data_IF_646750114152
#
_entry.id   IF_646750114152
#
_cell.length_a   1.000
_cell.length_b   1.000
_cell.length_c   1.000
_cell.angle_alpha   90.00
_cell.angle_beta   90.00
_cell.angle_gamma   90.00
#
_symmetry.space_group_name_H-M   'P 1'
#
loop_
_entity.id
_entity.type
_entity.pdbx_description
1 polymer ?
#
# COMPACT_ATOMS: atom_id res chain seq x y z
N UNK A 1 -35.29 0.90 -45.69
CA UNK A 1 -34.68 1.73 -45.21
C UNK A 1 -33.78 0.89 -44.23
N UNK A 2 -32.97 0.01 -44.23
CA UNK A 2 -32.31 -0.97 -43.55
C UNK A 2 -31.65 0.33 -42.11
N UNK A 3 -31.71 -0.47 -40.95
CA UNK A 3 -31.29 -0.18 -40.08
C UNK A 3 -29.43 -0.94 -39.80
N UNK A 4 -28.51 -0.21 -40.26
CA UNK A 4 -26.75 -0.93 -40.46
C UNK A 4 -27.19 -1.08 -39.03
N UNK A 5 -27.23 -2.70 -38.64
CA UNK A 5 -26.14 -3.47 -37.78
C UNK A 5 -24.77 -2.73 -36.88
N UNK A 6 -24.99 -1.85 -36.19
CA UNK A 6 -24.27 -1.47 -35.12
C UNK A 6 -23.34 -2.93 -34.38
N UNK A 7 -21.97 -2.87 -34.66
CA UNK A 7 -21.75 -3.39 -34.41
C UNK A 7 -21.39 -4.10 -33.03
N UNK A 8 -21.81 -4.91 -32.24
CA UNK A 8 -21.93 -5.71 -31.07
C UNK A 8 -20.51 -5.52 -30.61
N UNK A 9 -19.96 -4.23 -29.40
CA UNK A 9 -19.13 -3.92 -28.94
C UNK A 9 -19.49 -4.97 -28.00
N UNK A 10 -18.43 -5.88 -28.37
CA UNK A 10 -18.27 -7.47 -27.13
C UNK A 10 -17.99 -6.80 -25.85
N UNK A 11 -18.76 -6.57 -24.95
CA UNK A 11 -18.41 -6.52 -23.03
C UNK A 11 -17.89 -7.67 -23.19
N UNK A 12 -16.38 -7.28 -23.24
CA UNK A 12 -15.19 -8.59 -22.73
C UNK A 12 -15.52 -7.86 -21.17
N UNK A 13 -16.03 -9.49 -20.71
CA UNK A 13 -16.48 -9.71 -19.44
C UNK A 13 -15.12 -9.28 -18.27
N UNK A 14 -15.38 -8.50 -17.83
CA UNK A 14 -14.76 -7.54 -16.53
C UNK A 14 -13.42 -8.82 -15.76
N UNK A 15 -14.18 -10.02 -15.36
CA UNK A 15 -13.39 -11.20 -15.07
C UNK A 15 -11.84 -11.29 -16.12
N UNK A 16 -12.22 -11.44 -17.28
CA UNK A 16 -10.89 -11.59 -18.30
C UNK A 16 -9.98 -10.75 -18.12
N UNK A 17 -10.14 -9.61 -17.42
CA UNK A 17 -9.57 -8.16 -17.89
C UNK A 17 -8.30 -8.33 -16.54
N UNK A 18 -9.24 -8.95 -15.61
CA UNK A 18 -8.30 -9.33 -14.12
C UNK A 18 -7.59 -10.22 -14.06
N UNK A 19 -8.06 -11.57 -14.72
CA UNK A 19 -7.05 -12.35 -15.13
C UNK A 19 -6.63 -11.93 -16.20
N UNK A 20 -6.18 -11.20 -17.36
CA UNK A 20 -5.25 -10.96 -18.02
C UNK A 20 -4.04 -10.07 -17.26
N UNK A 21 -4.87 -9.24 -16.25
CA UNK A 21 -3.83 -8.48 -15.63
C UNK A 21 -2.97 -9.52 -14.45
N UNK A 22 -4.03 -10.32 -13.92
CA UNK A 22 -3.16 -10.96 -12.59
C UNK A 22 -2.02 -11.91 -13.94
N UNK A 23 -2.18 -12.96 -14.67
CA UNK A 23 -1.29 -13.26 -15.68
C UNK A 23 -0.23 -12.35 -15.88
N UNK A 24 -0.16 -11.35 -16.26
CA UNK A 24 0.59 -10.23 -16.16
C UNK A 24 1.81 -9.93 -15.30
N UNK A 25 1.09 -9.89 -14.07
CA UNK A 25 1.66 -9.67 -13.14
C UNK A 25 2.36 -10.75 -12.38
N UNK A 26 1.93 -12.04 -12.21
CA UNK A 26 3.03 -13.55 -11.61
C UNK A 26 3.61 -13.18 -13.30
N UNK A 27 3.33 -13.03 -14.05
CA UNK A 27 4.79 -13.19 -15.34
C UNK A 27 5.81 -12.19 -14.94
N UNK A 28 5.47 -11.08 -15.26
CA UNK A 28 6.35 -9.86 -13.98
C UNK A 28 7.28 -10.11 -12.55
N UNK A 29 6.64 -10.93 -12.12
CA UNK A 29 6.78 -11.54 -10.67
C UNK A 29 8.13 -12.63 -10.79
N UNK A 30 8.28 -13.14 -11.99
CA UNK A 30 9.57 -13.86 -12.15
C UNK A 30 10.84 -13.04 -12.97
N UNK A 31 10.50 -12.04 -13.48
CA UNK A 31 11.36 -10.77 -13.82
C UNK A 31 11.55 -9.49 -12.73
N UNK A 32 10.99 -9.65 -11.99
CA UNK A 32 11.12 -8.85 -10.48
C UNK A 32 12.28 -9.72 -9.31
N UNK A 33 13.02 -8.43 -9.07
CA UNK A 33 13.81 -9.22 -7.78
C UNK A 33 13.06 -9.66 -6.79
N UNK A 34 14.04 -10.30 -6.02
CA UNK A 34 12.90 -11.30 -4.53
C UNK A 34 13.02 -10.15 -3.59
N UNK A 35 13.56 -8.86 -3.74
CA UNK A 35 13.64 -7.97 -2.23
C UNK A 35 12.71 -6.88 -3.02
N UNK A 36 12.08 -6.67 -3.88
CA UNK A 36 11.21 -6.05 -4.32
C UNK A 36 9.47 -6.82 -4.76
N UNK A 37 9.48 -7.97 -4.83
CA UNK A 37 8.29 -8.66 -5.22
C UNK A 37 7.28 -8.81 -3.95
N UNK A 38 8.09 -8.97 -2.76
CA UNK A 38 7.21 -8.57 -1.33
C UNK A 38 6.46 -7.01 -1.37
N UNK A 39 7.78 -6.50 -1.43
CA UNK A 39 6.89 -4.95 -1.71
C UNK A 39 5.33 -4.42 -2.26
N UNK A 40 5.93 -5.48 -3.76
CA UNK A 40 5.18 -5.17 -4.63
C UNK A 40 3.49 -6.06 -4.65
N UNK A 41 4.44 -7.30 -4.16
CA UNK A 41 2.92 -7.69 -3.75
C UNK A 41 1.57 -7.19 -2.65
N UNK A 42 2.64 -6.76 -1.38
CA UNK A 42 1.78 -5.53 -0.38
C UNK A 42 1.34 -4.43 -0.88
N UNK A 43 1.29 -3.75 -2.00
CA UNK A 43 1.30 -2.40 -2.10
C UNK A 43 -0.17 -2.39 -2.91
N UNK A 44 -0.38 -3.92 -3.47
CA UNK A 44 -1.74 -3.69 -3.09
C UNK A 44 -2.97 -3.73 -2.45
N UNK A 45 -2.54 -4.51 -0.97
CA UNK A 45 -3.22 -4.33 0.52
C UNK A 45 -3.55 -2.32 0.86
N UNK A 46 -2.59 -1.83 0.53
CA UNK A 46 -2.61 -0.56 0.89
C UNK A 46 -4.02 0.31 0.39
N UNK A 47 -4.56 -0.42 -0.61
CA UNK A 47 -5.52 0.43 -1.68
C UNK A 47 -7.19 -0.84 -1.46
N UNK A 48 -7.18 -1.62 0.04
CA UNK A 48 -7.80 -2.41 0.36
C UNK A 48 -8.63 -1.47 1.65
N UNK A 49 -8.01 -0.55 1.83
CA UNK A 49 -8.90 0.12 2.98
C UNK A 49 -10.28 0.09 2.98
N UNK A 50 -10.58 0.45 4.23
CA UNK A 50 -12.43 0.77 4.85
C UNK A 50 -12.84 1.73 3.97
N UNK A 51 -12.14 2.64 3.94
CA UNK A 51 -12.58 4.36 3.23
C UNK A 51 -12.55 3.79 1.99
N UNK A 52 -11.46 3.21 0.80
CA UNK A 52 -10.95 3.07 -0.39
C UNK A 52 -12.07 2.22 -1.33
N UNK A 53 -12.34 1.41 -0.60
CA UNK A 53 -13.47 0.03 -1.57
C UNK A 53 -15.36 0.68 -1.34
N UNK A 54 -15.56 1.35 -0.43
CA UNK A 54 -16.99 2.06 -0.80
C UNK A 54 -16.66 3.21 -1.45
N UNK A 55 -15.59 3.75 -1.45
CA UNK A 55 -15.79 5.00 -2.92
C UNK A 55 -15.53 4.63 -3.81
N UNK A 56 -14.54 3.66 -4.42
CA UNK A 56 -14.48 3.15 -5.31
C UNK A 56 -15.93 2.35 -5.69
N UNK A 57 -16.30 1.81 -4.96
CA UNK A 57 -17.49 1.17 -5.63
C UNK A 57 -18.67 2.04 -5.97
N UNK A 58 -18.90 3.26 -5.17
CA UNK A 58 -19.69 4.43 -5.45
C UNK A 58 -19.44 5.22 -6.51
N UNK A 59 -18.20 5.62 -6.70
CA UNK A 59 -18.13 5.98 -8.33
C UNK A 59 -18.03 4.65 -9.16
N UNK A 60 -17.96 3.44 -8.79
CA UNK A 60 -18.51 2.48 -10.13
C UNK A 60 -19.43 2.54 -10.28
N UNK A 61 -20.13 2.89 -9.25
CA UNK A 61 -22.24 2.53 -9.54
C UNK A 61 -22.65 4.15 -10.40
N UNK A 62 -22.09 5.03 -9.44
CA UNK A 62 -22.15 6.54 -10.01
C UNK A 62 -22.16 6.72 -11.70
N UNK A 63 -20.47 5.92 -12.04
CA UNK A 63 -20.42 6.13 -13.58
C UNK A 63 -20.70 4.94 -14.22
N UNK A 64 -21.55 4.01 -13.94
CA UNK A 64 -22.86 3.46 -14.79
C UNK A 64 -23.79 4.01 -14.64
N UNK A 65 -23.96 4.62 -13.41
CA UNK A 65 -26.00 5.32 -13.40
C UNK A 65 -25.86 6.35 -15.04
N UNK A 66 -24.55 6.72 -14.67
CA UNK A 66 -24.37 7.76 -16.24
C UNK A 66 -24.65 7.33 -17.68
N UNK A 67 -23.97 6.33 -17.85
CA UNK A 67 -23.64 5.14 -18.97
C UNK A 67 -24.95 4.84 -19.21
N UNK A 68 -26.25 4.39 -18.88
CA UNK A 68 -27.27 4.27 -18.85
C UNK A 68 -27.67 2.45 -18.88
N UNK A 69 -25.96 1.58 -18.36
CA UNK A 69 -25.87 0.31 -18.55
C UNK A 69 -26.76 -0.59 -17.34
N UNK A 70 -26.80 -1.52 -17.26
CA UNK A 70 -27.49 -2.92 -16.61
C UNK A 70 -26.24 -3.06 -15.76
N UNK A 71 -25.47 -2.34 -14.96
CA UNK A 71 -23.83 -3.23 -14.30
C UNK A 71 -24.39 -3.65 -13.25
N UNK A 72 -24.67 -5.23 -12.87
CA UNK A 72 -24.43 -5.78 -11.77
C UNK A 72 -23.85 -5.25 -10.55
N UNK A 73 -23.82 -5.43 -9.33
CA UNK A 73 -23.00 -5.20 -8.17
C UNK A 73 -21.27 -5.98 -8.38
N UNK A 74 -21.78 -7.16 -9.40
CA UNK A 74 -20.40 -7.98 -9.43
C UNK A 74 -19.44 -6.83 -10.42
N UNK A 75 -20.22 -5.85 -11.50
CA UNK A 75 -19.02 -5.05 -11.91
C UNK A 75 -18.50 -4.27 -11.37
N UNK A 76 -18.84 -3.87 -10.19
CA UNK A 76 -18.41 -2.53 -9.32
C UNK A 76 -17.23 -3.32 -8.36
N UNK A 77 -17.41 -4.77 -7.92
CA UNK A 77 -16.31 -5.34 -7.65
C UNK A 77 -15.31 -5.66 -7.90
N UNK A 78 -15.54 -5.84 -9.24
CA UNK A 78 -14.24 -5.89 -10.49
C UNK A 78 -13.58 -4.54 -10.33
N UNK A 79 -14.27 -3.53 -10.31
CA UNK A 79 -13.73 -2.44 -10.50
C UNK A 79 -12.67 -2.19 -9.35
N UNK A 80 -13.50 -2.26 -8.29
CA UNK A 80 -12.36 -2.14 -7.16
C UNK A 80 -11.19 -3.05 -7.44
N UNK A 81 -11.46 -4.49 -7.63
CA UNK A 81 -9.91 -5.04 -8.07
C UNK A 81 -9.23 -4.54 -9.36
N UNK A 82 -9.83 -4.00 -9.73
CA UNK A 82 -9.21 -3.58 -10.70
C UNK A 82 -7.97 -2.35 -10.68
N UNK A 83 -8.29 -1.97 -9.44
CA UNK A 83 -7.95 -0.64 -8.49
C UNK A 83 -6.96 -0.52 -7.75
N UNK A 84 -7.27 -2.32 -7.01
CA UNK A 84 -5.98 -3.25 -6.50
C UNK A 84 -4.46 -3.55 -7.30
N UNK A 85 -4.86 -3.58 -8.53
CA UNK A 85 -3.34 -4.42 -9.16
C UNK A 85 -2.71 -3.27 -9.78
N UNK A 86 -3.35 -2.62 -10.19
CA UNK A 86 -2.50 -1.41 -10.51
C UNK A 86 -1.12 -0.92 -10.00
N UNK A 87 -1.22 -0.31 -8.78
CA UNK A 87 -0.22 -0.62 -7.29
C UNK A 87 1.11 -1.86 -7.07
N UNK A 88 0.36 -2.57 -7.66
CA UNK A 88 1.15 -4.48 -7.78
C UNK A 88 1.77 -4.32 -9.17
N UNK A 89 1.43 -3.98 -10.80
CA UNK A 89 1.80 -3.82 -11.57
C UNK A 89 2.80 -2.62 -11.41
N UNK A 90 3.06 -1.65 -11.13
CA UNK A 90 3.42 -0.95 -10.97
C UNK A 90 4.78 -0.40 -10.28
N UNK A 91 4.64 -1.32 -9.49
CA UNK A 91 5.65 -1.57 -8.60
C UNK A 91 6.51 -2.67 -9.25
N UNK A 92 5.94 -3.66 -9.77
CA UNK A 92 6.27 -4.64 -10.01
C UNK A 92 7.45 -4.26 -11.75
N UNK A 93 7.19 -3.45 -12.46
CA UNK A 93 7.88 -2.53 -13.27
C UNK A 93 8.82 -1.77 -12.68
N UNK A 94 8.83 -1.29 -11.70
CA UNK A 94 9.36 -0.54 -10.81
C UNK A 94 10.71 -1.07 -10.19
N UNK A 95 10.62 -2.08 -9.70
CA UNK A 95 11.47 -3.07 -9.52
C UNK A 95 12.07 -3.98 -10.88
N UNK A 96 12.07 -3.68 -11.96
CA UNK A 96 12.99 -4.32 -12.77
C UNK A 96 13.93 -2.95 -12.95
N UNK A 97 13.73 -1.88 -12.68
CA UNK A 97 14.86 -0.83 -13.14
C UNK A 97 15.41 -0.33 -11.48
N UNK A 98 14.80 -0.26 -10.73
CA UNK A 98 15.51 -0.23 -9.60
C UNK A 98 15.45 -1.57 -8.20
N UNK A 99 16.62 -1.21 -7.96
CA UNK A 99 17.22 -2.38 -7.16
C UNK A 99 16.71 -1.66 -5.75
N UNK A 100 15.76 -2.04 -4.96
CA UNK A 100 15.49 -1.19 -3.52
C UNK A 100 16.41 -1.17 -2.52
N UNK A 101 16.93 0.29 -2.72
CA UNK A 101 17.83 1.23 -1.24
C UNK A 101 16.82 1.20 -0.27
N UNK A 102 15.65 0.00 -0.08
CA UNK A 102 14.39 0.59 0.74
C UNK A 102 14.61 0.17 1.80
N UNK A 103 16.16 0.10 2.84
CA UNK A 103 16.41 -0.10 4.03
C UNK A 103 17.22 1.04 4.01
N UNK A 104 16.96 1.72 4.55
CA UNK A 104 18.24 2.82 5.68
C UNK A 104 19.16 1.76 5.68
N UNK A 105 20.20 1.70 5.02
CA UNK A 105 21.52 1.47 5.32
C UNK A 105 21.48 0.68 6.74
N UNK A 106 21.37 -0.56 6.82
CA UNK A 106 21.42 -1.10 8.15
C UNK A 106 22.47 -1.32 8.67
N UNK A 107 23.09 -1.03 9.12
CA UNK A 107 24.01 -1.09 9.85
C UNK A 107 23.48 -1.29 11.53
N UNK A 108 23.54 -2.47 11.41
CA UNK A 108 23.33 -3.91 12.57
C UNK A 108 24.01 -2.96 13.63
N UNK A 109 24.11 -2.47 14.50
CA UNK A 109 24.64 -1.77 15.57
C UNK A 109 25.15 -2.48 16.46
N UNK A 110 25.92 -3.23 16.90
CA UNK A 110 25.76 -4.69 18.09
C UNK A 110 25.29 -3.76 19.38
N UNK A 111 24.80 -3.75 19.58
CA UNK A 111 24.23 -3.41 20.55
C UNK A 111 24.50 -3.81 22.14
N UNK A 112 25.70 -3.06 22.59
CA UNK A 112 26.46 -3.23 23.68
C UNK A 112 25.42 -2.83 24.92
N UNK A 113 24.84 -1.65 25.02
CA UNK A 113 24.52 -1.00 26.05
C UNK A 113 22.74 -0.15 25.44
N UNK A 114 21.55 0.20 26.57
CA UNK A 114 20.70 0.70 26.68
C UNK A 114 21.05 2.05 26.20
N UNK A 115 21.87 2.53 26.94
CA UNK A 115 23.01 3.76 26.16
C UNK A 115 23.01 4.31 24.59
N UNK A 116 23.16 2.74 24.05
CA UNK A 116 23.87 3.20 22.65
C UNK A 116 22.19 3.19 21.34
N UNK A 117 21.59 2.92 21.96
CA UNK A 117 19.85 2.95 22.02
C UNK A 117 19.28 4.29 21.70
N UNK A 118 19.79 4.72 22.66
CA UNK A 118 19.34 6.34 22.64
C UNK A 118 20.24 7.37 21.92
N UNK A 119 21.72 6.99 21.73
CA UNK A 119 21.91 8.31 20.99
C UNK A 119 22.21 7.59 19.65
N UNK A 120 21.75 6.20 19.44
CA UNK A 120 21.46 6.12 18.67
C UNK A 120 19.44 6.39 17.49
N UNK A 121 19.02 6.78 18.52
CA UNK A 121 17.53 7.37 18.40
C UNK A 121 17.76 8.92 18.14
N UNK A 122 18.30 9.25 18.69
CA UNK A 122 18.71 10.95 18.77
C UNK A 122 19.80 11.01 17.61
N UNK A 123 20.38 10.39 17.49
CA UNK A 123 21.57 11.08 15.55
C UNK A 123 20.53 11.17 14.51
N UNK A 124 19.73 9.54 14.47
CA UNK A 124 18.80 9.17 13.32
C UNK A 124 17.52 9.77 13.37
N UNK A 125 16.74 10.36 14.57
CA UNK A 125 15.66 11.18 14.41
C UNK A 125 14.89 12.09 13.09
N UNK A 126 16.18 12.87 13.16
CA UNK A 126 16.19 14.18 12.29
C UNK A 126 16.18 13.54 10.64
N UNK A 127 16.90 12.16 10.50
CA UNK A 127 16.27 11.41 9.03
C UNK A 127 14.81 11.14 9.34
N UNK A 128 14.03 10.60 10.15
CA UNK A 128 12.49 10.42 10.48
C UNK A 128 12.03 11.54 10.07
N UNK A 129 12.15 12.62 10.35
CA UNK A 129 11.21 13.92 10.36
C UNK A 129 11.09 14.38 9.10
N UNK A 130 12.63 13.85 8.38
CA UNK A 130 12.77 14.49 6.72
C UNK A 130 12.24 13.85 6.06
N UNK A 131 12.14 11.94 6.27
CA UNK A 131 11.57 11.27 5.75
C UNK A 131 10.07 11.55 5.69
N UNK A 132 9.48 11.10 6.65
CA UNK A 132 7.97 11.74 7.04
C UNK A 132 7.43 12.59 5.90
N UNK A 133 8.62 14.14 6.49
CA UNK A 133 7.64 15.60 5.68
C UNK A 133 7.82 15.02 4.41
N UNK A 134 8.69 14.33 3.56
CA UNK A 134 8.66 14.06 1.96
C UNK A 134 7.11 13.17 1.47
N UNK A 135 7.44 11.88 2.34
CA UNK A 135 6.36 11.39 2.38
C UNK A 135 4.58 12.14 2.60
N UNK A 136 4.52 12.91 3.11
CA UNK A 136 3.09 13.65 3.18
C UNK A 136 3.30 14.71 2.69
N UNK A 137 4.30 15.50 2.20
CA UNK A 137 4.57 16.51 1.32
C UNK A 137 3.23 16.42 -0.25
N UNK A 138 3.18 15.33 -0.79
CA UNK A 138 2.35 15.66 -2.15
C UNK A 138 0.76 15.36 -1.65
N UNK A 139 0.78 14.68 -0.46
CA UNK A 139 -0.45 14.63 0.12
C UNK A 139 -1.23 15.84 0.47
N UNK A 140 -0.81 16.84 1.28
CA UNK A 140 -0.63 18.22 1.91
C UNK A 140 -1.18 18.77 0.82
N UNK A 141 -0.06 19.51 -0.41
CA UNK A 141 0.55 20.19 -1.41
C UNK A 141 -1.07 19.27 -2.36
N UNK A 142 -1.32 18.31 -2.74
CA UNK A 142 -2.58 17.73 -3.03
C UNK A 142 -4.08 18.41 -2.55
N UNK A 143 -3.95 18.38 -1.56
CA UNK A 143 -4.88 18.69 -0.40
C UNK A 143 -5.26 20.10 -0.89
N UNK A 144 -4.32 21.07 -0.41
CA UNK A 144 -4.40 22.43 -0.64
C UNK A 144 -5.07 22.38 -1.89
N UNK A 145 -4.06 22.26 -2.81
CA UNK A 145 -4.81 22.49 -4.41
C UNK A 145 -6.25 22.19 -4.54
N UNK A 146 -6.54 20.90 -3.75
CA UNK A 146 -8.09 20.75 -3.84
C UNK A 146 -8.91 21.91 -2.80
N UNK A 147 -8.64 22.22 -1.67
CA UNK A 147 -8.76 23.02 -0.92
C UNK A 147 -9.20 24.37 -1.52
N UNK A 148 -8.28 24.80 -2.41
CA UNK A 148 -8.31 26.23 -3.37
C UNK A 148 -9.54 26.11 -4.17
N UNK A 149 -9.61 24.98 -5.07
CA UNK A 149 -10.29 25.28 -6.22
C UNK A 149 -11.75 24.29 -5.94
N UNK A 150 -11.63 23.61 -5.35
CA UNK A 150 -13.13 22.52 -5.67
C UNK A 150 -13.62 22.40 -4.31
N UNK A 151 -12.72 22.18 -3.11
CA UNK A 151 -13.11 21.67 -2.01
C UNK A 151 -13.94 23.19 -0.36
N UNK A 152 -13.13 23.85 -1.25
CA UNK A 152 -14.07 25.51 -0.13
C UNK A 152 -14.40 25.34 1.26
N UNK A 153 -13.63 24.48 2.11
CA UNK A 153 -13.80 23.62 3.37
C UNK A 153 -14.04 25.11 4.18
N UNK A 154 -15.34 25.08 5.37
CA UNK A 154 -14.90 26.40 6.21
C UNK A 154 -13.35 26.12 6.83
N UNK A 155 -12.90 27.17 7.33
CA UNK A 155 -11.69 27.47 8.31
C UNK A 155 -11.59 26.12 9.22
N UNK A 156 -12.63 26.23 9.72
CA UNK A 156 -12.94 25.34 11.43
C UNK A 156 -12.15 23.95 10.82
N UNK A 157 -13.05 23.49 9.50
CA UNK A 157 -12.97 21.83 9.06
C UNK A 157 -11.04 22.21 8.68
N UNK A 158 -10.43 22.99 7.65
CA UNK A 158 -9.42 22.99 7.30
C UNK A 158 -8.18 22.74 8.94
N UNK A 159 -8.86 23.84 9.57
CA UNK A 159 -7.63 23.34 10.62
C UNK A 159 -7.49 21.96 11.63
N UNK A 160 -8.66 21.35 11.70
CA UNK A 160 -9.38 20.33 12.23
C UNK A 160 -8.18 19.33 11.29
N UNK A 161 -7.97 19.63 10.15
CA UNK A 161 -7.45 18.74 9.39
C UNK A 161 -6.23 18.92 9.50
N UNK A 162 -5.89 19.98 9.26
CA UNK A 162 -4.10 20.54 10.27
C UNK A 162 -3.96 19.83 11.22
N UNK A 163 -4.66 20.06 12.41
CA UNK A 163 -4.49 19.58 13.47
C UNK A 163 -4.08 17.96 13.74
N UNK A 164 -4.83 17.21 12.67
CA UNK A 164 -4.99 15.90 12.50
C UNK A 164 -3.49 15.13 11.80
N UNK A 165 -3.15 16.07 10.65
CA UNK A 165 -1.92 16.23 10.08
C UNK A 165 -1.23 16.04 10.84
N UNK A 166 -0.55 17.11 11.87
CA UNK A 166 0.55 16.83 12.86
C UNK A 166 0.27 16.19 13.78
N UNK A 167 -0.73 15.71 14.17
CA UNK A 167 -0.81 14.59 15.56
C UNK A 167 0.28 13.32 14.59
N UNK A 168 -0.58 12.92 13.32
CA UNK A 168 0.19 11.88 12.18
C UNK A 168 1.25 12.17 11.89
N UNK A 169 1.82 13.21 11.96
CA UNK A 169 3.51 13.79 11.35
C UNK A 169 4.12 12.84 12.91
N UNK A 170 3.95 14.06 13.24
CA UNK A 170 4.92 13.32 14.97
C UNK A 170 4.87 11.83 15.32
N UNK A 171 3.43 11.30 15.16
CA UNK A 171 3.06 9.62 15.41
C UNK A 171 3.83 8.90 14.44
N UNK A 172 4.18 8.87 13.06
CA UNK A 172 4.74 8.41 12.30
C UNK A 172 5.63 8.37 12.29
N UNK A 173 6.75 9.75 12.64
CA UNK A 173 8.31 9.76 12.83
C UNK A 173 8.14 8.93 14.04
N UNK A 174 7.65 9.09 15.09
CA UNK A 174 7.99 8.54 16.49
C UNK A 174 7.75 6.79 16.32
N UNK A 175 6.67 6.55 15.21
CA UNK A 175 6.31 5.08 14.88
C UNK A 175 8.05 4.08 13.85
N UNK A 176 8.14 5.24 13.16
CA UNK A 176 8.94 4.92 12.25
C UNK A 176 10.59 5.11 12.61
N UNK A 177 10.54 5.75 13.52
CA UNK A 177 12.01 5.78 14.43
C UNK A 177 12.30 4.41 15.12
N UNK A 178 10.76 4.44 15.90
CA UNK A 178 11.10 2.77 16.86
C UNK A 178 11.42 1.43 15.91
N UNK A 179 10.17 1.54 15.14
CA UNK A 179 10.02 0.21 14.28
C UNK A 179 11.75 -0.07 13.64
N UNK A 180 12.31 1.02 12.64
CA UNK A 180 13.67 0.59 12.21
C UNK A 180 14.90 0.64 12.91
N UNK A 181 15.02 1.19 13.92
CA UNK A 181 15.81 1.21 15.26
C UNK A 181 15.52 -0.24 16.20
N UNK A 182 14.34 -0.38 16.52
CA UNK A 182 14.25 -1.83 17.67
C UNK A 182 13.48 -2.49 17.18
N UNK A 183 12.61 -3.15 16.17
CA UNK A 183 11.58 -3.87 15.94
C UNK A 183 12.24 -4.71 14.43
N UNK A 184 12.54 -3.79 13.41
CA UNK A 184 13.02 -4.38 12.23
C UNK A 184 14.28 -4.85 12.17
N UNK A 185 15.40 -4.29 13.06
CA UNK A 185 16.55 -5.75 13.10
C UNK A 185 16.35 -6.77 13.98
N UNK A 186 15.26 -6.59 15.07
CA UNK A 186 15.27 -7.68 15.57
C UNK A 186 13.95 -8.33 15.08
N UNK A 187 13.44 -8.38 13.99
CA UNK A 187 12.71 -8.76 12.99
C UNK A 187 13.88 -9.93 12.00
N UNK A 188 14.73 -8.96 11.48
CA UNK A 188 15.75 -9.47 10.47
C UNK A 188 16.66 -10.18 10.98
N UNK A 189 17.07 -10.09 12.17
CA UNK A 189 18.11 -11.61 13.10
C UNK A 189 16.80 -12.95 13.25
N UNK A 190 16.09 -12.51 13.96
CA UNK A 190 15.27 -13.74 13.86
C UNK A 190 14.80 -14.69 13.01
N UNK A 191 14.31 -13.59 11.75
CA UNK A 191 13.73 -14.25 10.55
C UNK A 191 15.29 -14.72 9.57
N UNK A 192 16.49 -14.28 9.55
CA UNK A 192 17.58 -14.50 9.19
C UNK A 192 18.13 -16.06 9.79
N UNK A 193 18.05 -16.28 11.17
CA UNK A 193 18.35 -17.52 11.64
C UNK A 193 17.07 -18.86 11.17
N UNK A 194 15.96 -18.29 11.87
CA UNK A 194 14.71 -18.99 10.72
C UNK A 194 14.71 -19.39 9.97
N UNK A 195 15.61 -18.60 8.57
CA UNK A 195 15.55 -18.65 7.12
C UNK A 195 16.68 -20.11 6.86
N UNK A 196 17.85 -19.94 7.93
CA UNK A 196 18.95 -20.75 8.25
C UNK A 196 18.81 -22.09 8.53
N UNK A 197 17.73 -22.14 9.68
CA UNK A 197 17.59 -23.26 10.63
C UNK A 197 16.96 -24.10 10.23
N UNK A 198 15.60 -23.62 9.99
CA UNK A 198 14.10 -24.51 9.74
C UNK A 198 14.00 -24.82 8.90
N UNK A 199 13.71 -25.70 8.31
CA UNK A 199 12.81 -26.45 7.35
C UNK A 199 11.54 -25.63 6.36
N UNK A 200 11.33 -25.58 4.96
CA UNK A 200 10.55 -24.41 4.16
C UNK A 200 9.42 -24.59 5.03
N UNK A 201 9.24 -25.72 5.45
CA UNK A 201 7.52 -26.04 5.85
C UNK A 201 7.33 -25.23 6.92
N UNK A 202 8.26 -24.92 7.78
CA UNK A 202 8.22 -24.28 9.12
C UNK A 202 7.85 -22.74 8.83
N UNK A 203 9.20 -22.71 7.70
CA UNK A 203 8.64 -21.34 7.38
C UNK A 203 7.31 -20.61 6.60
N UNK A 204 6.80 -21.62 6.26
CA UNK A 204 5.65 -21.70 5.47
C UNK A 204 4.44 -21.26 6.47
N UNK A 205 4.77 -21.94 7.72
CA UNK A 205 3.55 -22.19 8.87
C UNK A 205 3.53 -21.39 9.35
N UNK A 206 4.75 -20.35 9.50
CA UNK A 206 5.49 -19.07 10.97
C UNK A 206 4.98 -17.79 9.85
N UNK A 207 5.23 -18.00 8.67
CA UNK A 207 4.33 -16.87 7.87
C UNK A 207 2.95 -16.68 7.94
N UNK A 208 2.54 -17.90 7.55
CA UNK A 208 0.79 -18.39 8.06
C UNK A 208 0.44 -17.49 8.94
N UNK A 209 1.26 -17.74 10.16
CA UNK A 209 0.55 -17.86 11.38
C UNK A 209 0.79 -15.89 11.49
N UNK A 210 1.83 -15.48 11.07
CA UNK A 210 2.09 -14.11 11.21
C UNK A 210 1.26 -13.25 10.50
N UNK A 211 0.92 -13.82 8.90
CA UNK A 211 0.14 -13.56 7.97
C UNK A 211 -0.99 -13.19 8.33
N UNK A 212 -1.73 -14.54 9.40
CA UNK A 212 -3.12 -14.48 9.89
C UNK A 212 -3.14 -13.16 11.11
N UNK A 213 -1.90 -12.85 11.91
CA UNK A 213 -2.17 -11.71 13.16
C UNK A 213 -2.24 -10.74 12.18
N UNK A 214 -1.66 -10.52 11.36
CA UNK A 214 -1.05 -9.12 10.48
C UNK A 214 -2.88 -8.95 9.78
N UNK A 215 -3.61 -9.36 9.33
CA UNK A 215 -4.50 -9.76 8.69
C UNK A 215 -5.74 -9.43 9.71
N UNK A 216 -5.70 -10.00 11.04
CA UNK A 216 -6.45 -9.98 11.94
C UNK A 216 -6.56 -8.86 12.60
N UNK A 217 -5.37 -8.05 12.72
CA UNK A 217 -5.22 -6.92 13.18
C UNK A 217 -5.29 -5.93 12.55
N UNK A 218 -6.25 -5.73 11.42
CA UNK A 218 -6.77 -4.96 10.67
C UNK A 218 -7.92 -4.95 10.93
N UNK A 219 -8.36 -3.46 11.02
CA UNK A 219 -9.55 -3.15 11.43
C UNK A 219 -10.74 -3.23 10.41
N UNK A 220 -10.46 -3.68 9.30
CA UNK A 220 -11.58 -3.29 8.15
C UNK A 220 -12.26 -4.87 8.09
N UNK A 221 -11.19 -5.99 8.87
CA UNK A 221 -12.01 -7.57 9.18
C UNK A 221 -12.27 -7.58 10.21
N UNK A 222 -12.88 -6.59 11.57
CA UNK A 222 -12.99 -7.45 12.74
C UNK A 222 -14.76 -7.24 12.31
N UNK A 223 -15.41 -8.69 12.36
CA UNK A 223 -16.53 -9.08 12.31
C UNK A 223 -17.41 -8.59 13.82
#
# INVERSE_FOLDING_TARGET
MERADEPSRQKLPLSYILIACYLAAFSLSNFTGTDFLSIAWESGAVTTGPILVPFVMALGLGLASVRGDKTSEEDSFGLVALTLIIPIIAMLILGLFFTPSGGSTMEVHELGSLADIVTLYGSNIGKYFRQVAVALFPMLLLFAVFQMWKLRLKTKKVLQIAAGTIYTYFGLVLFLASANIGFMPAGYLLGGILSQNAAAIILILVGFVIGYFVVAAEPGFSF
#
